data_IF_370793464685
#
_entry.id   IF_370793464685
#
_cell.length_a   1.000
_cell.length_b   1.000
_cell.length_c   1.000
_cell.angle_alpha   90.00
_cell.angle_beta   90.00
_cell.angle_gamma   90.00
#
_symmetry.space_group_name_H-M   'P 1'
#
loop_
_entity.id
_entity.type
_entity.pdbx_description
1 polymer ?
#
# COMPACT_ATOMS: atom_id res chain seq x y z
N UNK A 1 -0.96 -0.61 -8.02
CA UNK A 1 0.29 -0.05 -8.22
C UNK A 1 1.80 -1.13 -7.99
N UNK A 2 2.64 -0.32 -8.59
CA UNK A 2 3.70 -1.08 -9.07
C UNK A 2 4.80 -0.39 -8.22
N UNK A 3 5.55 -0.88 -7.67
CA UNK A 3 6.88 -0.25 -6.61
C UNK A 3 8.59 -0.98 -6.90
N UNK A 4 8.66 -0.04 -8.11
CA UNK A 4 10.31 -0.71 -8.75
C UNK A 4 11.50 -0.40 -7.39
N UNK A 5 12.73 -1.07 -8.41
CA UNK A 5 13.53 -1.28 -7.36
C UNK A 5 14.58 0.01 -7.11
N UNK A 6 14.00 1.04 -7.53
CA UNK A 6 15.25 2.36 -7.35
C UNK A 6 14.23 3.41 -5.80
N UNK A 7 13.09 3.04 -5.77
CA UNK A 7 11.97 3.32 -4.67
C UNK A 7 11.48 2.73 -3.72
N UNK A 8 11.42 3.14 -2.42
CA UNK A 8 10.30 2.66 -1.36
C UNK A 8 8.98 3.74 -1.27
N UNK A 9 7.75 3.19 -0.76
CA UNK A 9 6.89 3.94 -0.42
C UNK A 9 6.14 4.06 0.45
N UNK A 10 4.75 4.90 0.81
CA UNK A 10 4.15 4.40 2.08
C UNK A 10 2.74 4.58 1.77
N UNK A 11 2.13 3.78 1.92
CA UNK A 11 0.23 4.06 1.52
C UNK A 11 -0.20 4.80 3.16
N UNK A 12 -0.65 5.95 3.21
CA UNK A 12 -1.62 6.40 4.39
C UNK A 12 -3.05 6.23 3.63
N UNK A 13 -3.72 5.43 4.74
CA UNK A 13 -4.89 5.30 4.65
C UNK A 13 -5.82 6.20 5.35
N UNK A 14 -6.59 7.18 4.44
CA UNK A 14 -7.28 8.05 5.00
C UNK A 14 -8.95 8.18 5.15
N UNK A 15 -9.41 7.15 4.42
CA UNK A 15 -10.59 7.12 4.81
C UNK A 15 -11.63 5.47 4.31
N UNK A 16 -12.34 4.72 5.38
CA UNK A 16 -12.52 3.62 4.72
C UNK A 16 -11.38 2.91 5.35
N UNK A 17 -11.50 1.00 4.61
CA UNK A 17 -10.64 -0.13 5.09
C UNK A 17 -10.26 -0.53 3.85
N UNK A 18 -9.46 -0.77 4.20
CA UNK A 18 -8.54 -2.06 2.56
C UNK A 18 -7.54 -2.81 2.99
N UNK A 19 -7.63 -3.86 1.39
CA UNK A 19 -6.70 -5.18 1.53
C UNK A 19 -5.42 -4.73 0.85
N UNK A 20 -4.44 -5.26 1.27
CA UNK A 20 -2.92 -4.87 0.42
C UNK A 20 -2.64 -6.13 0.11
N UNK A 21 -2.43 -6.71 -0.87
CA UNK A 21 -1.84 -7.96 -1.46
C UNK A 21 -0.74 -7.65 -2.00
N UNK A 22 0.61 -8.51 -1.76
CA UNK A 22 1.89 -8.07 -2.46
C UNK A 22 2.55 -9.52 -2.04
N UNK A 23 2.77 -9.95 -3.27
CA UNK A 23 3.85 -11.31 -3.24
C UNK A 23 3.33 -12.67 -2.11
N UNK A 24 2.13 -12.60 -2.54
CA UNK A 24 1.07 -13.87 -1.59
C UNK A 24 1.22 -13.15 -0.21
N UNK A 25 1.35 -12.15 0.09
CA UNK A 25 0.94 -11.30 1.38
C UNK A 25 -0.39 -10.82 1.88
N UNK A 26 -1.14 -10.72 2.58
CA UNK A 26 -2.40 -10.23 2.54
C UNK A 26 -2.22 -9.26 3.77
N UNK A 27 -2.92 -8.05 3.83
CA UNK A 27 -2.65 -7.11 4.95
C UNK A 27 -3.82 -6.32 5.05
N UNK A 28 -4.68 -6.22 6.43
CA UNK A 28 -5.90 -5.40 6.59
C UNK A 28 -5.10 -4.01 7.13
N UNK A 29 -5.48 -2.95 6.59
CA UNK A 29 -5.62 -1.50 6.78
C UNK A 29 -7.12 -0.64 7.06
N UNK A 30 -6.88 0.00 8.03
CA UNK A 30 -8.17 1.22 8.44
C UNK A 30 -7.55 2.10 8.57
N UNK A 31 -8.81 3.57 8.54
CA UNK A 31 -8.35 4.65 8.30
C UNK A 31 -7.61 5.17 9.43
N UNK A 32 -6.42 5.71 8.73
CA UNK A 32 -5.64 5.52 9.83
C UNK A 32 -4.10 5.37 10.13
N UNK A 33 -4.70 4.12 9.18
CA UNK A 33 -3.31 3.20 9.17
C UNK A 33 -2.08 3.75 7.82
N UNK A 34 -0.74 3.60 8.26
CA UNK A 34 0.13 3.27 7.57
C UNK A 34 0.67 2.50 6.94
N UNK A 35 1.28 2.30 5.58
CA UNK A 35 1.80 0.68 5.53
C UNK A 35 3.39 0.95 4.51
N UNK A 36 4.30 1.01 5.03
CA UNK A 36 5.78 0.89 4.06
C UNK A 36 5.60 0.04 3.28
N UNK A 37 6.31 0.06 2.00
CA UNK A 37 6.55 -0.42 0.60
C UNK A 37 7.68 -0.18 0.05
N UNK A 38 8.30 -1.65 0.31
CA UNK A 38 9.91 -1.56 0.20
C UNK A 38 10.08 -1.41 -1.24
N UNK A 39 11.41 -0.92 -1.60
CA UNK A 39 11.87 -1.36 -2.75
C UNK A 39 11.59 -2.63 -3.58
N UNK A 40 11.41 -3.14 -4.87
CA UNK A 40 11.56 -4.54 -5.21
C UNK A 40 10.00 -5.37 -4.56
N UNK A 41 8.96 -4.73 -4.41
CA UNK A 41 8.11 -4.88 -3.39
C UNK A 41 7.24 -5.42 -5.39
N UNK A 42 7.51 -4.95 -6.52
CA UNK A 42 6.80 -4.80 -7.24
C UNK A 42 5.50 -5.06 -7.19
N UNK A 43 4.71 -5.11 -7.86
CA UNK A 43 3.09 -4.80 -7.94
C UNK A 43 2.32 -5.55 -6.86
N UNK A 44 1.74 -4.27 -6.22
CA UNK A 44 0.88 -3.95 -5.23
C UNK A 44 -0.71 -4.34 -5.57
N UNK A 45 -1.20 -4.86 -4.85
CA UNK A 45 -2.99 -4.79 -5.06
C UNK A 45 -4.03 -4.13 -4.04
N UNK A 46 -4.67 -3.24 -4.10
CA UNK A 46 -5.31 -2.44 -2.89
C UNK A 46 -6.73 -2.72 -3.33
N UNK A 47 -7.29 -3.33 -2.56
CA UNK A 47 -9.04 -3.20 -2.61
C UNK A 47 -9.44 -3.30 -1.55
N UNK A 48 -10.61 -2.41 -1.75
CA UNK A 48 -11.37 -2.06 -0.99
C UNK A 48 -12.39 -1.08 -0.93
N UNK A 49 -13.36 -0.13 -0.02
CA UNK A 49 -13.49 0.94 -0.43
C UNK A 49 -12.90 2.10 0.82
N UNK A 50 -11.86 2.78 0.40
CA UNK A 50 -10.84 3.35 0.97
C UNK A 50 -10.72 4.93 0.03
N UNK A 51 -10.12 5.69 0.51
CA UNK A 51 -9.03 6.12 0.25
C UNK A 51 -7.84 6.35 1.07
N UNK A 52 -6.74 6.61 -0.10
CA UNK A 52 -5.57 6.58 0.18
C UNK A 52 -4.47 7.10 -0.76
N UNK A 53 -3.41 7.76 0.29
CA UNK A 53 -2.42 8.47 -0.54
C UNK A 53 -0.92 7.80 -0.39
N UNK A 54 -0.57 7.77 -1.52
CA UNK A 54 0.89 7.62 -1.64
C UNK A 54 1.73 8.08 -2.32
N UNK A 55 3.09 7.84 -1.23
CA UNK A 55 4.02 8.98 -0.84
C UNK A 55 5.54 8.13 -1.10
N UNK A 56 5.82 8.97 -2.09
CA UNK A 56 7.39 8.02 -2.84
C UNK A 56 8.61 8.97 -2.25
N UNK A 57 9.49 8.26 -1.53
CA UNK A 57 10.71 8.34 -0.98
C UNK A 57 11.95 8.56 -2.08
#
# INVERSE_FOLDING_TARGET
>A
LHVDDESFGSILLIEGSATIENNGTTLEVNKGDSVFIDANSGDVKITGNCQWIYSRV
#
